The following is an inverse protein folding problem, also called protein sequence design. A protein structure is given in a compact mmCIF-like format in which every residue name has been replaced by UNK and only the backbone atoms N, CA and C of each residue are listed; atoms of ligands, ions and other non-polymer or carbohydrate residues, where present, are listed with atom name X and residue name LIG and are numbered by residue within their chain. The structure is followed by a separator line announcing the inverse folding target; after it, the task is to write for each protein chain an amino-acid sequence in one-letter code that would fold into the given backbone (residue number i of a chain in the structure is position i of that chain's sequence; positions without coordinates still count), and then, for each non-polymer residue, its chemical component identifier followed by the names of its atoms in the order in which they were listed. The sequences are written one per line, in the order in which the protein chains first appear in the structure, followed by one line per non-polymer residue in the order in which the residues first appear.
data_IF_422903116207
#
_entry.id   IF_422903116207
#
_cell.length_a   1.000
_cell.length_b   1.000
_cell.length_c   1.000
_cell.angle_alpha   90.00
_cell.angle_beta   90.00
_cell.angle_gamma   90.00
#
_symmetry.space_group_name_H-M   'P 1'
#
loop_
_entity.id
_entity.type
_entity.pdbx_description
1 polymer ?
#
# COMPACT_ATOMS: atom_id res chain seq x y z
N UNK A 1 -17.07 59.71 -10.04
CA UNK A 1 -18.52 59.27 -11.02
C UNK A 1 -19.19 57.76 -11.34
N UNK A 2 -19.62 57.90 -9.81
CA UNK A 2 -20.39 56.23 -10.36
C UNK A 2 -21.71 57.07 -10.56
N UNK A 3 -23.00 56.36 -11.34
CA UNK A 3 -23.62 55.35 -10.92
C UNK A 3 -24.12 54.33 -11.85
N UNK A 4 -24.25 53.04 -11.30
CA UNK A 4 -25.31 52.08 -12.06
C UNK A 4 -25.42 50.88 -11.67
N UNK A 5 -25.86 50.85 -10.33
CA UNK A 5 -26.36 49.46 -9.48
C UNK A 5 -28.02 49.08 -10.30
N UNK A 6 -28.14 47.62 -10.73
CA UNK A 6 -29.37 47.14 -10.45
C UNK A 6 -29.54 45.74 -9.87
N UNK A 7 -30.79 45.60 -8.74
CA UNK A 7 -31.60 45.32 -8.15
C UNK A 7 -32.30 43.66 -8.74
N UNK A 8 -31.96 42.38 -7.72
CA UNK A 8 -33.47 42.06 -7.08
C UNK A 8 -33.54 40.67 -8.77
N UNK A 9 -34.15 39.24 -8.41
CA UNK A 9 -35.11 38.80 -7.30
C UNK A 9 -34.49 38.17 -7.21
N UNK A 10 -34.34 37.18 -5.53
CA UNK A 10 -34.65 36.34 -4.99
C UNK A 10 -36.67 35.81 -4.82
N UNK A 11 -37.07 34.21 -5.35
CA UNK A 11 -37.98 33.98 -4.65
C UNK A 11 -37.67 32.74 -3.24
N UNK A 12 -38.66 33.13 -2.10
CA UNK A 12 -38.47 31.95 -1.43
C UNK A 12 -39.67 31.42 -1.15
N UNK A 13 -39.65 30.12 -0.79
CA UNK A 13 -39.96 29.56 0.70
C UNK A 13 -41.49 29.71 1.29
N UNK A 14 -42.52 28.41 0.93
CA UNK A 14 -42.32 27.94 2.36
C UNK A 14 -41.88 26.46 2.86
N UNK A 15 -40.94 26.13 3.33
CA UNK A 15 -41.06 26.27 5.60
C UNK A 15 -42.65 25.81 5.67
N UNK A 16 -42.76 24.10 5.84
CA UNK A 16 -44.16 23.80 6.76
C UNK A 16 -43.78 23.59 7.62
N UNK A 17 -43.45 23.71 9.06
CA UNK A 17 -43.31 23.48 10.38
C UNK A 17 -43.91 22.34 10.98
N UNK A 18 -43.25 21.80 12.17
CA UNK A 18 -43.85 21.22 13.49
C UNK A 18 -44.52 20.27 13.40
N UNK A 19 -44.64 19.07 14.24
CA UNK A 19 -44.75 18.56 15.12
C UNK A 19 -43.78 17.79 15.89
N UNK A 20 -43.42 18.37 17.23
CA UNK A 20 -42.62 17.52 18.43
C UNK A 20 -44.17 16.98 19.21
N UNK A 21 -44.36 15.07 19.57
CA UNK A 21 -45.25 14.76 19.86
C UNK A 21 -44.09 14.20 21.05
N UNK A 22 -44.04 14.39 22.52
CA UNK A 22 -43.84 14.19 23.57
C UNK A 22 -44.49 12.91 24.31
N UNK A 23 -43.90 11.70 24.91
CA UNK A 23 -44.80 11.06 25.42
C UNK A 23 -44.36 9.08 25.78
N UNK A 24 -44.83 8.66 26.66
CA UNK A 24 -43.92 8.71 27.64
C UNK A 24 -42.71 7.65 28.45
N UNK A 25 -41.77 8.12 29.25
CA UNK A 25 -41.37 7.07 29.87
C UNK A 25 -41.36 5.77 30.63
N UNK A 26 -41.41 4.27 30.73
CA UNK A 26 -42.39 3.51 31.46
C UNK A 26 -40.70 3.21 31.58
N UNK A 27 -40.73 2.70 33.06
CA UNK A 27 -39.19 1.73 33.62
C UNK A 27 -39.74 0.31 33.82
N UNK A 28 -38.24 -0.30 34.10
CA UNK A 28 -38.56 -1.85 33.67
C UNK A 28 -38.97 -3.09 34.38
N UNK A 29 -39.52 -3.67 33.10
CA UNK A 29 -39.68 -4.98 33.88
C UNK A 29 -38.69 -6.31 34.14
N UNK A 30 -38.97 -6.71 35.38
CA UNK A 30 -38.45 -7.72 36.00
C UNK A 30 -38.73 -9.53 35.54
N UNK A 31 -37.77 -10.25 34.99
CA UNK A 31 -38.27 -11.74 35.27
C UNK A 31 -37.86 -12.75 33.97
N UNK A 32 -37.95 -14.02 34.21
CA UNK A 32 -37.50 -14.93 35.36
C UNK A 32 -36.24 -15.03 35.25
N UNK A 33 -35.63 -15.48 36.60
CA UNK A 33 -34.87 -16.77 37.22
C UNK A 33 -34.85 -18.29 36.67
N UNK A 34 -33.91 -18.71 36.04
CA UNK A 34 -33.69 -20.28 35.73
C UNK A 34 -32.70 -20.65 36.65
N UNK A 35 -33.27 -21.17 37.76
CA UNK A 35 -32.15 -22.35 38.17
C UNK A 35 -32.48 -23.80 38.23
N UNK A 36 -31.90 -24.80 37.67
CA UNK A 36 -31.91 -26.01 37.87
C UNK A 36 -31.14 -26.19 36.71
N UNK A 37 -30.18 -27.12 36.81
CA UNK A 37 -29.97 -28.24 37.79
C UNK A 37 -29.35 -29.58 37.32
N UNK A 38 -28.40 -30.23 37.00
CA UNK A 38 -27.65 -31.48 37.28
C UNK A 38 -27.67 -32.24 35.84
N UNK A 39 -26.41 -32.38 35.22
CA UNK A 39 -26.17 -33.62 34.21
C UNK A 39 -24.98 -33.61 33.70
N UNK A 40 -24.17 -34.12 34.49
CA UNK A 40 -22.75 -34.62 34.26
C UNK A 40 -22.51 -35.29 32.81
N UNK A 41 -21.14 -35.10 32.08
CA UNK A 41 -20.82 -35.73 31.05
C UNK A 41 -18.95 -35.28 30.99
N UNK A 42 -18.53 -35.99 31.42
CA UNK A 42 -17.35 -36.37 31.21
C UNK A 42 -16.70 -36.95 29.50
N UNK A 43 -16.36 -35.83 28.78
CA UNK A 43 -15.84 -35.70 27.37
C UNK A 43 -14.18 -36.10 27.70
N UNK A 44 -14.15 -37.50 27.67
CA UNK A 44 -12.28 -37.41 27.40
C UNK A 44 -11.98 -37.43 26.37
N UNK A 45 -11.66 -36.13 25.91
CA UNK A 45 -11.10 -36.07 24.96
C UNK A 45 -9.33 -36.11 25.31
N UNK A 46 -9.53 -37.26 24.30
CA UNK A 46 -7.77 -37.67 24.06
C UNK A 46 -7.23 -36.78 23.26
N UNK A 47 -6.38 -36.08 23.42
CA UNK A 47 -5.41 -35.02 22.67
C UNK A 47 -4.40 -36.27 21.89
N UNK A 48 -4.75 -36.83 20.94
CA UNK A 48 -3.88 -36.95 19.87
C UNK A 48 -3.61 -36.05 18.79
N UNK A 49 -2.14 -35.42 19.44
CA UNK A 49 -0.93 -34.82 18.54
C UNK A 49 -0.06 -36.22 18.63
N UNK A 50 0.59 -36.19 16.99
CA UNK A 50 1.60 -36.60 16.79
C UNK A 50 2.91 -34.93 16.12
N UNK A 51 3.21 -34.52 17.31
CA UNK A 51 4.44 -33.56 16.33
C UNK A 51 5.20 -34.29 15.32
N UNK A 52 5.36 -34.14 14.32
CA UNK A 52 6.15 -34.50 13.13
C UNK A 52 7.40 -33.35 13.37
N UNK A 53 8.22 -33.97 13.99
CA UNK A 53 9.55 -33.30 14.37
C UNK A 53 10.12 -32.94 12.32
N UNK A 54 9.89 -33.07 11.56
CA UNK A 54 10.65 -32.96 10.20
C UNK A 54 9.81 -31.98 9.35
N UNK A 55 9.00 -31.36 10.17
CA UNK A 55 8.69 -30.40 8.72
C UNK A 55 10.25 -29.11 8.97
N UNK A 56 10.51 -29.53 8.35
CA UNK A 56 12.02 -29.21 8.14
C UNK A 56 11.81 -26.96 7.94
N UNK A 57 12.34 -26.21 8.39
CA UNK A 57 12.29 -24.76 8.51
C UNK A 57 12.43 -24.53 6.77
N UNK A 58 10.99 -24.32 5.90
CA UNK A 58 11.08 -23.41 5.39
C UNK A 58 11.71 -21.95 4.85
N UNK A 59 13.06 -21.70 5.47
CA UNK A 59 13.66 -20.59 5.52
C UNK A 59 13.85 -19.71 4.26
N UNK A 60 13.75 -18.14 4.32
CA UNK A 60 13.85 -17.22 3.29
C UNK A 60 12.66 -16.79 2.24
N UNK A 61 12.47 -15.83 2.58
CA UNK A 61 11.98 -14.46 2.04
C UNK A 61 11.48 -14.62 0.46
N UNK A 62 10.00 -14.80 0.37
CA UNK A 62 9.15 -14.22 -0.52
C UNK A 62 9.16 -12.87 -0.06
N UNK A 63 10.47 -12.12 -0.77
CA UNK A 63 10.37 -10.74 -0.83
C UNK A 63 8.85 -10.31 -1.61
N UNK A 64 8.08 -9.66 -0.78
CA UNK A 64 6.57 -9.27 -0.86
C UNK A 64 6.43 -7.93 -2.01
N UNK A 65 6.10 -8.00 -3.06
CA UNK A 65 5.96 -6.85 -4.10
C UNK A 65 7.23 -6.63 -4.62
N UNK A 66 8.20 -7.52 -4.69
CA UNK A 66 9.43 -7.17 -5.06
C UNK A 66 10.33 -7.29 -6.76
N UNK A 67 8.96 -6.74 -7.44
CA UNK A 67 8.95 -6.76 -8.29
C UNK A 67 8.35 -5.93 -9.42
N UNK A 68 8.32 -5.25 -9.94
CA UNK A 68 7.34 -3.90 -10.87
C UNK A 68 7.57 -3.75 -11.94
N UNK A 69 6.86 -2.82 -12.76
CA UNK A 69 7.52 -2.51 -14.49
C UNK A 69 7.15 -0.87 -14.25
N UNK A 70 7.75 0.08 -15.19
CA UNK A 70 7.87 1.49 -15.42
C UNK A 70 7.81 1.82 -16.44
N UNK A 71 7.21 2.07 -17.37
CA UNK A 71 7.69 2.17 -18.83
C UNK A 71 7.69 3.64 -19.76
N UNK A 72 7.58 3.97 -18.92
CA UNK A 72 6.07 5.86 -18.90
C UNK A 72 7.33 6.44 -19.10
N UNK A 73 7.32 7.65 -20.21
CA UNK A 73 8.55 8.64 -20.40
C UNK A 73 8.15 9.49 -19.54
N UNK A 74 9.09 10.40 -18.63
CA UNK A 74 9.53 11.40 -18.19
C UNK A 74 8.45 12.49 -18.52
N UNK A 75 7.98 13.00 -19.42
CA UNK A 75 6.95 13.38 -19.85
C UNK A 75 5.59 13.28 -19.75
N UNK A 76 5.33 12.00 -19.69
CA UNK A 76 3.86 11.00 -19.65
C UNK A 76 3.86 11.09 -18.11
N UNK A 77 4.47 10.77 -17.54
CA UNK A 77 4.35 10.66 -15.68
C UNK A 77 4.19 12.03 -15.27
N UNK A 78 5.15 13.36 -16.07
CA UNK A 78 4.90 14.85 -15.44
C UNK A 78 3.42 15.22 -15.79
N UNK A 79 3.21 14.93 -17.25
CA UNK A 79 1.67 15.11 -17.20
C UNK A 79 1.00 14.73 -16.51
N UNK A 80 0.71 13.32 -16.43
CA UNK A 80 -0.42 12.69 -15.49
C UNK A 80 -0.04 13.27 -14.12
N UNK A 81 0.79 13.16 -13.50
CA UNK A 81 1.01 13.62 -12.44
C UNK A 81 0.30 15.32 -11.69
N UNK A 82 0.53 15.98 -12.83
CA UNK A 82 0.67 17.45 -12.96
C UNK A 82 2.14 18.10 -11.81
N UNK A 83 3.25 16.81 -12.01
CA UNK A 83 4.70 17.40 -11.43
C UNK A 83 5.49 18.50 -12.62
N UNK A 84 6.52 18.69 -11.69
CA UNK A 84 8.16 19.35 -12.14
C UNK A 84 8.62 18.20 -12.19
N UNK A 85 9.49 18.43 -13.59
CA UNK A 85 10.66 17.07 -13.95
C UNK A 85 12.01 17.62 -13.18
N UNK A 86 12.27 16.68 -11.96
CA UNK A 86 13.68 16.90 -11.60
C UNK A 86 14.30 15.57 -11.56
N UNK A 87 13.98 14.59 -12.72
CA UNK A 87 14.64 13.01 -12.90
C UNK A 87 15.97 13.35 -13.98
N UNK A 88 16.24 15.27 -14.66
CA UNK A 88 17.26 15.30 -15.22
C UNK A 88 16.91 14.12 -16.57
N UNK A 89 15.94 13.71 -16.94
CA UNK A 89 16.11 12.78 -18.17
C UNK A 89 16.60 11.69 -18.06
N UNK A 90 16.69 10.88 -16.24
CA UNK A 90 17.81 9.75 -15.92
C UNK A 90 16.28 8.53 -15.75
N UNK A 91 14.85 8.88 -16.56
CA UNK A 91 14.34 7.54 -16.77
C UNK A 91 13.86 6.73 -18.12
N UNK A 92 14.35 5.73 -18.26
CA UNK A 92 14.46 5.06 -19.22
C UNK A 92 12.95 3.80 -19.10
N UNK A 93 12.20 3.21 -20.08
CA UNK A 93 11.34 2.15 -20.17
C UNK A 93 12.05 1.01 -18.90
N UNK A 94 11.94 0.33 -17.88
CA UNK A 94 12.32 -0.63 -17.23
C UNK A 94 11.12 -1.37 -16.87
N UNK A 95 11.17 -2.65 -17.85
CA UNK A 95 10.08 -3.86 -17.48
C UNK A 95 9.88 -5.08 -16.04
N UNK A 96 11.22 -4.85 -15.66
CA UNK A 96 11.15 -6.15 -14.69
C UNK A 96 12.19 -4.85 -13.73
N UNK A 97 12.07 -3.78 -12.78
CA UNK A 97 12.57 -3.41 -12.26
C UNK A 97 12.71 -3.96 -10.38
N UNK A 98 13.91 -4.44 -10.00
CA UNK A 98 14.35 -5.03 -9.28
C UNK A 98 14.91 -4.24 -8.03
N UNK A 99 15.09 -4.35 -6.55
CA UNK A 99 15.03 -4.01 -5.41
C UNK A 99 16.31 -3.22 -5.70
N UNK A 100 16.58 -2.11 -5.44
CA UNK A 100 18.23 -1.26 -5.42
C UNK A 100 17.61 -0.27 -6.13
N UNK A 101 17.02 -0.73 -7.96
CA UNK A 101 17.16 0.07 -8.72
C UNK A 101 16.91 1.81 -8.67
N UNK A 102 17.00 2.99 -9.37
CA UNK A 102 16.13 3.45 -9.46
C UNK A 102 15.20 3.45 -9.92
N UNK A 103 13.72 3.96 -9.36
CA UNK A 103 12.72 4.30 -9.86
C UNK A 103 12.08 5.69 -10.04
N UNK A 104 10.79 5.94 -10.53
CA UNK A 104 10.60 7.19 -10.15
C UNK A 104 9.50 7.67 -9.34
N UNK A 105 9.73 8.69 -8.62
CA UNK A 105 8.51 8.96 -7.74
C UNK A 105 7.87 10.40 -7.40
N UNK A 106 6.86 10.22 -7.49
CA UNK A 106 6.15 11.42 -7.36
C UNK A 106 6.41 12.19 -5.77
N UNK A 107 6.74 13.03 -5.28
CA UNK A 107 6.90 13.67 -4.06
C UNK A 107 5.48 15.24 -4.13
N UNK A 108 5.78 15.39 -2.64
CA UNK A 108 4.92 16.32 -2.35
C UNK A 108 5.67 18.12 -2.61
N UNK A 109 5.21 19.38 -3.06
CA UNK A 109 5.71 20.43 -3.15
C UNK A 109 4.86 21.73 -3.44
N UNK A 110 5.23 22.50 -3.78
CA UNK A 110 4.08 23.75 -4.04
C UNK A 110 3.51 23.72 -5.50
N UNK A 111 4.24 22.89 -6.29
CA UNK A 111 3.80 21.77 -7.69
C UNK A 111 4.45 20.31 -7.18
N UNK A 112 3.82 19.21 -7.49
CA UNK A 112 4.57 17.78 -7.34
C UNK A 112 5.40 17.92 -8.17
N UNK A 113 6.09 16.69 -7.45
CA UNK A 113 7.73 16.69 -8.12
C UNK A 113 8.13 15.27 -8.35
N UNK A 114 8.54 15.39 -10.04
CA UNK A 114 8.42 13.82 -10.60
C UNK A 114 10.16 13.76 -10.31
N UNK A 115 10.60 12.66 -9.30
CA UNK A 115 12.06 12.68 -9.28
C UNK A 115 12.34 10.77 -9.11
N UNK A 116 13.98 10.95 -8.90
CA UNK A 116 15.03 9.30 -8.91
C UNK A 116 14.70 9.52 -7.99
N UNK A 117 14.51 7.93 -7.34
CA UNK A 117 14.67 7.49 -6.22
C UNK A 117 15.40 6.06 -5.99
N UNK A 118 16.24 5.56 -5.48
CA UNK A 118 16.39 4.01 -4.98
C UNK A 118 15.40 3.35 -4.41
N UNK A 119 14.70 2.46 -4.82
CA UNK A 119 14.23 1.62 -4.19
C UNK A 119 14.75 0.99 -2.93
N UNK A 120 14.14 0.67 -1.90
CA UNK A 120 14.86 0.47 -0.85
C UNK A 120 15.25 1.08 0.24
N UNK A 121 14.72 2.03 1.24
CA UNK A 121 14.52 3.07 1.28
C UNK A 121 16.00 2.67 2.86
N UNK A 122 16.71 3.88 3.33
CA UNK A 122 17.93 4.14 3.72
C UNK A 122 17.64 5.32 4.43
N UNK A 123 17.26 5.09 5.69
CA UNK A 123 17.09 6.26 6.74
C UNK A 123 18.34 6.81 6.80
N UNK A 124 18.56 8.40 7.29
CA UNK A 124 19.91 9.21 7.60
C UNK A 124 20.99 8.64 8.55
N UNK A 125 19.90 7.95 9.59
CA UNK A 125 20.96 7.31 10.53
C UNK A 125 21.19 6.04 10.56
N UNK A 126 21.04 5.20 9.17
CA UNK A 126 21.46 4.08 8.94
C UNK A 126 23.03 3.71 8.41
N UNK A 127 23.36 4.69 8.15
CA UNK A 127 24.53 4.59 7.26
C UNK A 127 25.71 5.24 8.56
N UNK A 128 25.08 5.94 9.71
CA UNK A 128 25.64 6.17 10.94
C UNK A 128 26.55 4.97 11.40
N UNK A 129 28.15 5.28 11.78
CA UNK A 129 28.65 4.46 12.62
C UNK A 129 27.89 3.70 14.22
N UNK A 130 27.87 2.13 14.61
CA UNK A 130 26.66 2.01 15.65
C UNK A 130 27.54 2.75 16.32
N UNK A 131 26.50 2.94 17.68
CA UNK A 131 27.05 3.47 18.80
C UNK A 131 27.93 2.60 19.42
N UNK A 132 29.00 3.36 20.01
CA UNK A 132 30.44 2.69 19.96
C UNK A 132 31.46 2.06 19.34
N UNK A 133 30.85 2.10 18.05
CA UNK A 133 32.33 1.48 16.91
C UNK A 133 33.62 2.77 17.66
N UNK A 134 34.12 1.55 17.77
CA UNK A 134 36.14 2.07 17.95
C UNK A 134 36.31 2.75 16.33
N UNK A 135 37.00 3.88 16.43
CA UNK A 135 37.62 4.77 15.39
C UNK A 135 38.34 3.79 14.68
N UNK A 136 39.09 2.50 15.33
CA UNK A 136 40.12 1.94 14.05
C UNK A 136 39.19 0.94 13.20
N UNK A 137 38.04 1.02 12.86
CA UNK A 137 37.53 0.16 11.88
C UNK A 137 36.90 -0.85 11.91
N UNK A 138 36.78 -1.53 13.66
CA UNK A 138 36.81 -2.87 13.78
C UNK A 138 35.17 -2.91 14.00
N UNK A 139 34.35 -1.98 14.02
CA UNK A 139 32.75 -1.79 14.21
C UNK A 139 32.00 -2.61 13.22
N UNK A 140 31.42 -3.45 13.32
CA UNK A 140 30.44 -3.82 11.82
C UNK A 140 29.58 -3.43 11.78
N UNK A 141 29.79 -2.65 10.48
CA UNK A 141 28.32 -1.81 10.19
C UNK A 141 26.67 -2.10 10.19
N UNK A 142 25.94 -1.75 10.75
CA UNK A 142 25.04 -2.23 11.43
C UNK A 142 24.09 -2.02 9.74
N UNK A 143 23.97 -3.92 9.84
CA UNK A 143 23.65 -4.32 8.43
C UNK A 143 22.31 -3.87 8.55
N UNK A 144 21.65 -2.95 8.05
CA UNK A 144 20.05 -2.54 7.72
C UNK A 144 19.35 -3.61 6.61
N UNK A 145 18.33 -4.87 7.16
CA UNK A 145 17.66 -4.80 6.03
C UNK A 145 17.38 -4.11 5.01
N UNK A 146 17.21 -4.63 3.56
CA UNK A 146 16.83 -4.13 2.55
C UNK A 146 15.38 -3.46 2.51
N UNK A 147 14.83 -2.06 3.02
CA UNK A 147 13.38 -2.26 3.29
C UNK A 147 13.02 -1.73 1.96
N UNK A 148 12.69 -2.25 1.09
CA UNK A 148 11.97 -2.11 -0.25
C UNK A 148 10.08 -2.12 0.13
N UNK A 149 10.14 -2.73 1.00
CA UNK A 149 8.44 -2.45 1.53
C UNK A 149 8.29 -1.63 2.97
N UNK A 150 7.24 -0.80 3.25
CA UNK A 150 6.48 -0.69 4.78
C UNK A 150 4.93 -1.05 4.70
N UNK A 151 5.32 -2.19 5.66
CA UNK A 151 4.01 -2.72 6.24
C UNK A 151 2.99 -1.46 6.72
N UNK A 152 1.91 -1.38 5.97
CA UNK A 152 0.30 -0.80 6.70
C UNK A 152 0.19 -0.64 7.99
N UNK A 153 -0.02 -1.72 8.42
CA UNK A 153 -0.31 -1.86 9.78
C UNK A 153 0.62 -1.43 10.69
N UNK A 154 2.26 -1.31 10.57
CA UNK A 154 3.12 -0.44 11.07
C UNK A 154 3.77 0.39 10.73
N UNK A 155 3.67 1.00 9.35
CA UNK A 155 4.54 1.99 9.04
C UNK A 155 4.17 3.15 9.32
N UNK A 156 3.58 3.52 10.67
CA UNK A 156 3.15 5.16 11.29
C UNK A 156 3.95 4.67 12.44
N UNK A 157 3.62 3.79 12.80
CA UNK A 157 4.74 3.01 14.41
C UNK A 157 6.20 2.46 14.36
N UNK A 158 6.30 2.08 13.38
CA UNK A 158 7.41 1.39 13.03
C UNK A 158 9.21 2.67 12.81
N UNK A 159 9.77 2.44 13.88
CA UNK A 159 10.84 3.36 13.84
C UNK A 159 11.71 3.62 13.13
N UNK A 160 11.66 2.84 11.72
CA UNK A 160 12.48 2.84 10.31
C UNK A 160 11.46 3.37 9.73
N UNK A 161 10.09 3.63 9.67
CA UNK A 161 9.28 3.92 8.72
C UNK A 161 8.24 5.46 8.75
N UNK A 162 7.69 5.44 10.46
CA UNK A 162 7.29 6.03 10.83
C UNK A 162 7.52 8.16 10.43
N UNK A 163 8.92 8.39 10.28
CA UNK A 163 9.29 9.91 9.97
C UNK A 163 9.05 9.82 8.93
N UNK A 164 9.30 9.11 8.12
CA UNK A 164 9.18 8.83 6.55
C UNK A 164 7.54 9.09 6.23
N UNK A 165 6.79 8.00 7.02
CA UNK A 165 5.26 8.04 6.99
C UNK A 165 4.69 9.71 6.94
N UNK A 166 5.41 10.07 8.06
CA UNK A 166 4.65 11.37 8.43
C UNK A 166 4.92 12.60 7.71
N UNK A 167 6.28 12.39 6.84
CA UNK A 167 6.79 14.12 6.48
C UNK A 167 6.73 13.65 5.29
N UNK A 168 7.50 12.56 4.64
CA UNK A 168 7.69 12.14 2.75
C UNK A 168 6.99 10.94 2.23
N UNK A 169 5.90 11.25 2.66
CA UNK A 169 5.02 10.41 1.55
C UNK A 169 4.79 10.56 0.24
N UNK A 170 5.60 9.45 -0.94
CA UNK A 170 5.35 9.76 -2.46
C UNK A 170 4.53 9.11 -3.27
N UNK A 171 4.39 9.19 -4.11
CA UNK A 171 4.06 8.06 -4.88
C UNK A 171 4.75 7.02 -5.49
N UNK A 172 4.36 5.99 -6.19
CA UNK A 172 5.59 5.19 -6.58
C UNK A 172 4.54 4.80 -8.22
N UNK A 173 5.10 5.18 -9.26
CA UNK A 173 4.46 4.91 -10.36
C UNK A 173 4.62 3.33 -10.96
N UNK A 174 3.59 2.94 -11.30
CA UNK A 174 3.96 1.50 -12.48
C UNK A 174 3.12 1.21 -13.27
N UNK A 175 3.47 0.64 -14.27
CA UNK A 175 2.34 0.34 -15.00
C UNK A 175 1.51 -1.24 -14.57
N UNK A 176 2.58 -1.85 -14.00
CA UNK A 176 1.86 -2.88 -12.78
C UNK A 176 2.95 -3.37 -11.52
N UNK A 177 2.39 -4.45 -11.24
CA UNK A 177 3.80 -5.04 -10.14
C UNK A 177 3.82 -6.76 -10.75
N UNK A 178 4.40 -7.42 -10.40
CA UNK A 178 4.76 -9.34 -10.37
C UNK A 178 4.72 -9.68 -9.41
N UNK A 179 3.87 -10.78 -8.99
CA UNK A 179 3.69 -11.95 -8.04
C UNK A 179 3.92 -13.08 -8.69
N UNK A 180 4.35 -13.86 -7.52
CA UNK A 180 4.46 -15.30 -8.28
C UNK A 180 4.07 -16.52 -7.05
N UNK A 181 2.91 -17.03 -7.66
CA UNK A 181 1.86 -17.91 -6.97
C UNK A 181 2.69 -19.69 -7.05
N UNK A 182 2.62 -20.63 -6.10
CA UNK A 182 3.08 -21.74 -6.51
C UNK A 182 1.79 -22.21 -7.33
N UNK A 183 2.78 -23.24 -8.07
CA UNK A 183 1.61 -23.87 -9.16
C UNK A 183 1.22 -25.50 -8.36
N UNK A 184 -0.40 -25.56 -8.87
CA UNK A 184 -0.83 -27.14 -7.81
C UNK A 184 -0.26 -28.18 -8.06
N UNK A 185 0.70 -28.17 -8.29
CA UNK A 185 1.59 -29.76 -8.96
C UNK A 185 2.61 -29.36 -7.67
N UNK A 186 2.61 -28.16 -7.39
CA UNK A 186 3.94 -27.82 -6.16
C UNK A 186 5.35 -27.92 -6.52
N UNK A 187 5.98 -28.09 -8.23
CA UNK A 187 6.82 -28.27 -8.72
C UNK A 187 7.25 -26.70 -9.10
N UNK A 188 6.50 -25.55 -9.40
CA UNK A 188 7.39 -24.24 -9.46
C UNK A 188 6.49 -22.94 -9.24
N UNK A 189 6.87 -22.18 -9.75
CA UNK A 189 5.93 -21.12 -9.60
C UNK A 189 5.52 -20.41 -10.59
N UNK A 190 4.16 -19.91 -10.74
CA UNK A 190 3.76 -19.20 -11.80
C UNK A 190 3.70 -17.59 -11.58
N UNK A 191 4.60 -16.68 -12.76
CA UNK A 191 4.12 -15.13 -12.66
C UNK A 191 3.17 -14.93 -12.95
N UNK A 192 2.11 -13.71 -12.42
CA UNK A 192 1.57 -12.95 -12.90
C UNK A 192 1.94 -11.54 -12.78
N UNK A 193 1.32 -10.71 -13.85
CA UNK A 193 1.53 -9.28 -13.76
C UNK A 193 0.43 -8.72 -12.94
N UNK A 194 -0.03 -7.99 -12.65
CA UNK A 194 -1.44 -7.00 -11.81
C UNK A 194 -1.25 -6.33 -12.38
N UNK A 195 -2.16 -5.44 -13.65
CA UNK A 195 -2.15 -3.94 -14.19
C UNK A 195 -3.42 -3.73 -14.54
N UNK A 196 -3.77 -2.37 -14.92
CA UNK A 196 -5.01 -1.59 -15.20
C UNK A 196 -5.01 -2.41 -16.45
N UNK A 197 -6.40 -2.81 -16.75
CA UNK A 197 -7.42 -3.63 -18.13
C UNK A 197 -7.32 -2.16 -19.03
N UNK A 198 -7.38 -1.06 -18.68
CA UNK A 198 -7.42 0.16 -19.67
C UNK A 198 -5.64 0.52 -20.21
N UNK A 199 -4.41 0.01 -19.61
CA UNK A 199 -3.49 0.07 -19.92
C UNK A 199 -2.89 1.73 -19.06
N UNK A 200 -3.81 2.19 -18.05
CA UNK A 200 -3.47 3.34 -17.51
C UNK A 200 -2.35 3.29 -16.13
N UNK A 201 -1.67 3.98 -15.65
CA UNK A 201 -0.69 3.55 -14.59
C UNK A 201 -1.38 3.80 -13.13
N UNK A 202 -0.91 2.98 -12.77
CA UNK A 202 -0.94 2.57 -11.13
C UNK A 202 0.05 3.30 -10.44
N UNK A 203 -0.29 4.15 -9.29
CA UNK A 203 0.28 4.60 -7.97
C UNK A 203 0.38 4.39 -7.01
N UNK A 204 1.56 3.66 -6.75
CA UNK A 204 1.66 2.92 -5.34
C UNK A 204 1.73 4.03 -4.09
N UNK A 205 1.34 3.97 -3.27
CA UNK A 205 1.29 4.59 -2.15
C UNK A 205 3.04 4.38 -1.20
N UNK A 206 4.17 5.18 -1.58
CA UNK A 206 5.61 4.90 -0.97
C UNK A 206 5.52 6.27 0.42
N UNK A 207 6.99 5.30 0.74
CA UNK A 207 7.62 6.28 1.59
C UNK A 207 9.01 6.56 1.54
N UNK A 208 9.61 8.29 2.01
CA UNK A 208 10.57 7.85 1.18
C UNK A 208 11.71 8.80 2.34
N UNK A 209 13.01 9.14 2.02
CA UNK A 209 14.23 9.46 2.99
C UNK A 209 15.17 9.87 2.41
N UNK A 210 16.25 10.29 2.42
CA UNK A 210 17.36 10.92 2.23
C UNK A 210 18.31 10.10 3.12
N UNK A 211 19.37 9.26 2.53
CA UNK A 211 20.75 8.46 3.28
C UNK A 211 21.40 9.59 3.60
N UNK A 212 22.24 9.64 4.83
CA UNK A 212 23.73 10.42 5.03
C UNK A 212 24.30 11.00 4.16
N UNK A 213 24.59 10.06 2.55
CA UNK A 213 25.11 10.52 1.70
C UNK A 213 24.37 11.48 0.30
N UNK A 214 23.13 11.77 0.90
CA UNK A 214 22.39 12.68 0.15
C UNK A 214 21.54 12.03 -1.08
N UNK A 215 21.33 10.47 -1.15
CA UNK A 215 20.76 10.06 -1.86
C UNK A 215 19.14 9.55 -1.66
N UNK A 216 18.36 10.03 -2.34
CA UNK A 216 17.05 9.44 -2.08
C UNK A 216 16.40 8.49 -2.61
N UNK A 217 15.98 7.35 -1.69
CA UNK A 217 15.47 6.25 -1.15
C UNK A 217 14.14 6.22 -0.79
N UNK A 218 13.30 5.31 -1.19
CA UNK A 218 11.97 4.56 -0.84
C UNK A 218 11.66 3.71 -1.05
N UNK A 219 9.96 3.29 -0.23
CA UNK A 219 9.85 2.29 0.20
C UNK A 219 8.44 2.19 -0.21
N UNK A 220 7.49 0.99 -1.09
CA UNK A 220 6.52 0.99 -1.39
C UNK A 220 5.93 0.28 -0.03
N UNK A 221 4.32 1.71 0.62
CA UNK A 221 4.06 0.48 1.13
C UNK A 221 3.17 -0.71 0.74
N UNK A 222 2.75 -1.33 1.81
CA UNK A 222 2.29 -2.92 1.17
C UNK A 222 0.97 -2.93 2.49
N UNK A 223 0.05 -3.89 1.84
CA UNK A 223 -1.28 -3.87 2.77
C UNK A 223 -1.77 -5.52 2.65
N UNK A 224 -2.67 -6.24 3.47
CA UNK A 224 -2.91 -7.32 3.04
C UNK A 224 -3.67 -7.36 1.66
N UNK A 225 -3.47 -8.31 0.79
CA UNK A 225 -4.24 -8.90 -0.65
C UNK A 225 -5.67 -8.97 -0.31
N UNK A 226 -6.67 -8.60 -1.03
CA UNK A 226 -7.52 -8.46 -0.83
C UNK A 226 -8.68 -9.21 -2.24
N UNK A 227 -9.72 -9.59 -2.58
CA UNK A 227 -10.65 -10.16 -3.74
C UNK A 227 -9.52 -11.26 -4.50
N UNK A 228 -9.69 -10.85 -5.84
CA UNK A 228 -8.55 -11.78 -6.57
C UNK A 228 -7.31 -12.08 -6.88
N UNK A 229 -6.95 -10.85 -5.85
CA UNK A 229 -5.38 -10.49 -5.56
C UNK A 229 -5.09 -11.11 -4.54
N UNK A 230 -5.63 -12.12 -3.72
CA UNK A 230 -5.35 -12.86 -2.47
C UNK A 230 -5.20 -14.30 -3.07
N UNK A 231 -5.59 -13.99 -4.39
CA UNK A 231 -5.88 -15.91 -4.57
C UNK A 231 -4.13 -16.07 -5.38
N UNK A 232 -3.32 -14.88 -5.93
CA UNK A 232 -1.89 -14.49 -6.49
C UNK A 232 -0.65 -14.48 -5.18
N UNK A 233 -1.31 -13.84 -3.97
CA UNK A 233 -0.36 -13.36 -3.10
C UNK A 233 -0.71 -12.68 -1.82
N UNK A 234 -0.58 -13.09 -0.29
CA UNK A 234 -1.06 -12.60 0.44
C UNK A 234 -1.05 -11.15 0.99
N UNK A 235 -0.41 -10.43 0.05
CA UNK A 235 -0.16 -8.76 0.08
C UNK A 235 -0.12 -7.98 -1.28
N UNK A 236 0.13 -6.99 -1.01
CA UNK A 236 -0.58 -6.66 -2.43
C UNK A 236 0.39 -4.78 -2.36
N UNK A 237 0.94 -4.62 -2.94
CA UNK A 237 0.83 -2.74 -2.85
C UNK A 237 -0.35 -1.86 -3.21
N UNK A 238 -0.24 -0.89 -1.55
CA UNK A 238 -1.28 -0.14 -1.12
C UNK A 238 -1.70 0.78 -2.88
N UNK A 239 -2.31 0.26 -3.44
CA UNK A 239 -2.58 1.38 -4.83
C UNK A 239 -3.49 2.46 -4.48
N UNK A 240 -3.28 3.48 -5.27
CA UNK A 240 -4.28 4.68 -4.73
C UNK A 240 -4.23 5.28 -5.68
N UNK A 241 -6.05 5.42 -6.13
CA UNK A 241 -6.78 5.96 -6.74
C UNK A 241 -6.05 7.41 -7.00
N UNK A 242 -6.50 8.57 -8.19
CA UNK A 242 -6.10 9.53 -8.56
C UNK A 242 -6.85 10.04 -7.25
N UNK A 243 -8.05 10.23 -7.46
CA UNK A 243 -8.91 11.24 -6.24
C UNK A 243 -7.99 11.43 -4.53
N UNK A 244 -7.22 10.31 -4.45
CA UNK A 244 -6.61 10.18 -3.26
C UNK A 244 -4.87 10.11 -3.00
N UNK A 245 -4.77 10.62 -4.20
CA UNK A 245 -3.20 11.40 -4.44
C UNK A 245 -2.83 12.71 -3.90
N UNK A 246 -3.65 13.90 -3.38
CA UNK A 246 -3.64 15.07 -3.21
C UNK A 246 -3.49 14.38 -1.76
N UNK A 247 -4.42 13.93 -0.78
CA UNK A 247 -4.48 13.26 0.34
C UNK A 247 -3.50 12.79 1.20
N UNK A 248 -2.90 11.93 0.37
CA UNK A 248 -1.63 11.38 0.67
C UNK A 248 -0.75 12.09 0.31
N UNK A 249 -0.17 12.86 -0.73
CA UNK A 249 0.94 13.56 -0.36
C UNK A 249 0.60 15.21 0.19
N UNK A 250 -0.47 15.31 0.98
CA UNK A 250 -0.72 16.61 1.82
C UNK A 250 0.34 16.53 3.12
N UNK A 251 1.23 15.87 2.98
CA UNK A 251 2.24 15.82 4.32
C UNK A 251 2.92 17.02 4.62
N UNK A 252 2.87 17.53 5.71
CA UNK A 252 3.60 18.94 6.27
C UNK A 252 4.70 19.13 5.32
N UNK A 253 5.21 19.69 4.53
CA UNK A 253 6.33 20.28 3.90
C UNK A 253 7.51 20.64 4.46
N UNK A 254 8.21 19.73 5.25
CA UNK A 254 9.64 19.83 6.17
C UNK A 254 10.74 20.19 5.07
N UNK A 255 10.84 21.28 4.64
CA UNK A 255 12.38 21.26 4.00
C UNK A 255 13.50 20.53 4.56
N UNK A 256 14.85 20.14 3.73
CA UNK A 256 15.12 19.37 4.55
C UNK A 256 16.37 20.15 5.36
N UNK A 257 16.02 21.72 5.40
CA UNK A 257 16.60 22.90 5.83
C UNK A 257 16.56 22.98 7.49
N UNK A 258 14.67 23.17 7.30
CA UNK A 258 14.21 23.14 8.38
C UNK A 258 13.71 21.88 9.35
N UNK A 259 14.56 21.32 9.78
CA UNK A 259 14.21 19.83 11.00
C UNK A 259 13.97 20.55 12.02
N UNK A 260 13.83 21.61 12.58
CA UNK A 260 13.27 21.71 13.95
C UNK A 260 11.87 21.66 13.87
N UNK A 261 11.81 20.40 15.27
CA UNK A 261 10.54 19.72 15.89
C UNK A 261 9.69 20.64 16.25
N UNK A 262 9.61 21.90 15.87
CA UNK A 262 8.83 22.88 17.08
C UNK A 262 7.73 23.86 16.09
N UNK A 263 6.87 23.27 14.99
CA UNK A 263 5.96 23.86 14.55
C UNK A 263 4.88 22.91 14.42
N UNK A 264 4.63 22.59 15.63
CA UNK A 264 3.43 21.06 15.66
C UNK A 264 2.30 22.03 15.45
N UNK A 265 1.57 23.10 15.50
CA UNK A 265 0.37 23.47 15.75
C UNK A 265 -0.13 24.00 14.67
N UNK A 266 0.42 23.77 13.45
CA UNK A 266 -0.10 23.72 12.10
C UNK A 266 -1.00 22.98 11.12
N UNK A 267 -0.45 22.16 11.67
CA UNK A 267 -0.59 20.75 10.81
C UNK A 267 -1.64 19.71 10.97
N UNK A 268 -2.40 19.33 10.23
CA UNK A 268 -3.65 18.77 10.52
C UNK A 268 -3.09 17.52 11.31
N UNK A 269 -3.97 17.01 12.36
CA UNK A 269 -3.57 15.55 12.81
C UNK A 269 -3.92 14.66 11.95
N UNK A 270 -2.26 13.66 11.69
CA UNK A 270 -2.25 12.45 10.87
C UNK A 270 -3.26 11.61 11.17
N UNK A 271 -4.31 11.11 10.69
CA UNK A 271 -5.61 10.14 10.45
C UNK A 271 -4.18 8.80 9.63
N UNK A 272 -3.48 8.00 10.20
CA UNK A 272 -3.02 6.53 9.58
C UNK A 272 -4.38 5.90 8.84
N UNK A 273 -5.26 5.83 9.71
CA UNK A 273 -6.50 4.81 9.23
C UNK A 273 -6.85 5.26 7.94
N UNK A 274 -7.38 6.53 7.62
CA UNK A 274 -7.30 6.94 6.71
C UNK A 274 -7.03 7.30 5.15
N UNK A 275 -5.91 7.51 5.47
CA UNK A 275 -4.52 7.61 4.50
C UNK A 275 -4.27 5.89 4.16
N UNK A 276 -4.46 4.75 5.03
CA UNK A 276 -4.25 3.13 4.65
C UNK A 276 -5.36 2.38 4.60
N UNK A 277 -6.07 3.26 4.27
CA UNK A 277 -7.44 2.83 3.90
C UNK A 277 -7.76 2.03 2.39
N UNK A 278 -7.95 1.00 2.25
CA UNK A 278 -7.43 0.46 0.94
C UNK A 278 -8.80 0.92 0.14
N UNK A 279 -8.64 1.09 -1.27
CA UNK A 279 -9.18 1.39 -2.83
C UNK A 279 -10.63 0.84 -2.31
N UNK A 280 -11.40 1.49 -3.13
CA UNK A 280 -13.16 1.02 -3.12
C UNK A 280 -12.37 -0.47 -4.59
N UNK A 281 -13.44 -1.94 -3.89
CA UNK A 281 -12.96 -2.78 -4.38
C UNK A 281 -13.39 -2.76 -6.29
N UNK A 282 -14.31 -2.07 -6.43
CA UNK A 282 -14.42 -1.74 -7.93
C UNK A 282 -12.95 -1.38 -8.81
N UNK A 283 -12.32 -0.28 -7.95
CA UNK A 283 -11.11 -0.07 -8.46
C UNK A 283 -9.95 -1.59 -8.28
N UNK A 284 -9.92 -2.09 -7.78
CA UNK A 284 -9.12 -3.49 -7.79
C UNK A 284 -9.76 -4.35 -8.63
N UNK A 285 -10.49 -4.42 -8.83
CA UNK A 285 -11.62 -5.63 -9.99
C UNK A 285 -11.32 -5.30 -11.25
N UNK A 286 -10.91 -3.89 -11.52
CA UNK A 286 -10.40 -3.28 -12.86
C UNK A 286 -9.58 -3.47 -12.79
N UNK A 287 -8.72 -4.18 -12.02
CA UNK A 287 -6.99 -4.77 -12.59
C UNK A 287 -7.21 -6.18 -13.27
N UNK A 288 -6.62 -6.30 -14.12
CA UNK A 288 -6.13 -7.57 -14.74
C UNK A 288 -4.75 -8.66 -13.85
N UNK A 289 -5.26 -10.18 -13.28
CA UNK A 289 -4.46 -10.91 -13.06
C UNK A 289 -4.17 -11.44 -14.01
N UNK A 290 -2.98 -10.69 -15.00
CA UNK A 290 -2.35 -11.36 -16.15
C UNK A 290 -1.10 -12.12 -16.02
N UNK A 291 -1.45 -13.98 -16.73
CA UNK A 291 -0.14 -14.45 -16.25
C UNK A 291 0.61 -14.16 -17.10
N UNK A 292 2.35 -14.02 -16.97
CA UNK A 292 3.37 -13.66 -17.76
C UNK A 292 4.30 -15.16 -17.37
N UNK A 293 5.36 -14.70 -18.93
CA UNK A 293 6.17 -15.81 -18.81
C UNK A 293 7.75 -16.12 -17.63
N UNK A 294 8.11 -17.10 -17.39
CA UNK A 294 8.86 -17.37 -16.24
C UNK A 294 10.04 -16.45 -16.39
N UNK A 295 10.53 -15.80 -17.48
CA UNK A 295 11.57 -14.98 -17.74
C UNK A 295 12.17 -13.98 -17.02
N UNK A 296 10.41 -13.18 -16.62
CA UNK A 296 10.89 -12.10 -15.92
C UNK A 296 11.27 -12.67 -14.47
N UNK A 297 11.55 -14.00 -13.93
CA UNK A 297 12.69 -14.45 -12.65
C UNK A 297 13.62 -13.88 -12.86
N UNK A 298 14.55 -13.84 -14.13
CA UNK A 298 15.90 -13.24 -13.57
C UNK A 298 15.69 -11.66 -13.88
N UNK A 299 16.68 -10.97 -12.86
CA UNK A 299 16.55 -9.53 -12.90
C UNK A 299 17.34 -8.89 -14.18
N UNK A 300 18.12 -9.67 -14.68
CA UNK A 300 18.92 -9.06 -16.10
C UNK A 300 18.21 -9.30 -17.47
N UNK A 301 16.65 -9.72 -17.24
CA UNK A 301 15.79 -9.81 -18.56
C UNK A 301 14.96 -8.28 -18.29
N UNK A 302 14.78 -7.59 -19.06
CA UNK A 302 13.83 -6.61 -19.61
C UNK A 302 13.70 -5.87 -20.77
N UNK A 303 13.01 -6.80 -21.42
CA UNK A 303 12.27 -6.72 -22.32
C UNK A 303 10.78 -6.44 -22.08
N UNK A 304 9.91 -5.86 -23.32
CA UNK A 304 8.81 -6.12 -23.71
C UNK A 304 8.18 -7.26 -23.34
N UNK A 305 8.40 -8.12 -23.81
CA UNK A 305 8.02 -9.79 -23.79
C UNK A 305 7.52 -9.70 -22.42
N UNK A 306 8.09 -9.44 -21.64
CA UNK A 306 7.92 -9.56 -19.86
C UNK A 306 6.56 -9.19 -19.14
N UNK A 307 6.10 -8.45 -19.76
CA UNK A 307 4.51 -8.15 -19.77
C UNK A 307 3.44 -9.04 -20.44
N UNK A 308 3.71 -9.29 -21.39
CA UNK A 308 3.29 -10.27 -22.14
C UNK A 308 2.45 -11.49 -21.32
N UNK A 309 1.22 -11.47 -22.38
CA UNK A 309 -0.17 -13.09 -21.48
C UNK A 309 1.12 -14.22 -22.17
N UNK A 310 1.09 -14.83 -20.70
CA UNK A 310 1.05 -16.32 -21.42
C UNK A 310 -0.22 -17.29 -21.14
N UNK A 311 -0.28 -18.45 -21.97
CA UNK A 311 -1.07 -19.27 -21.69
C UNK A 311 -0.91 -20.03 -20.51
N UNK A 312 -2.29 -19.99 -19.44
CA UNK A 312 -2.14 -20.87 -18.16
C UNK A 312 -3.34 -21.47 -17.87
N UNK A 313 -3.07 -22.47 -17.50
CA UNK A 313 -4.68 -23.21 -16.81
C UNK A 313 -5.21 -22.17 -15.81
N UNK A 314 -6.70 -21.70 -15.80
CA UNK A 314 -7.18 -20.38 -15.76
C UNK A 314 -7.12 -20.72 -13.68
N UNK A 315 -6.98 -19.12 -12.79
CA UNK A 315 -7.26 -19.37 -11.38
C UNK A 315 -8.60 -20.09 -11.42
N UNK A 316 -8.55 -21.12 -10.54
CA UNK A 316 -10.03 -21.72 -10.23
C UNK A 316 -10.35 -20.55 -9.08
N UNK A 317 -11.52 -19.67 -9.79
CA UNK A 317 -11.97 -18.81 -8.54
C UNK A 317 -13.02 -19.90 -7.92
N UNK A 318 -13.07 -20.61 -6.53
CA UNK A 318 -14.49 -20.87 -6.11
C UNK A 318 -15.53 -20.16 -6.00
N UNK A 319 -16.36 -20.62 -6.98
CA UNK A 319 -17.59 -20.07 -7.00
C UNK A 319 -18.61 -20.73 -5.45
N UNK A 320 -18.63 -19.77 -4.45
CA UNK A 320 -19.66 -19.91 -3.67
C UNK A 320 -20.53 -20.59 -4.69
N UNK A 321 -21.16 -21.38 -4.44
CA UNK A 321 -22.39 -22.10 -4.34
C UNK A 321 -23.24 -21.01 -3.63
N UNK A 322 -24.26 -21.09 -3.97
CA UNK A 322 -25.64 -20.40 -3.04
C UNK A 322 -26.21 -22.04 -2.52
N UNK A 323 -25.66 -21.77 -0.76
CA UNK A 323 -26.03 -22.29 -0.25
C UNK A 323 -27.41 -22.64 -0.31
N UNK A 324 -28.08 -23.75 -0.76
CA UNK A 324 -29.25 -24.18 -0.79
C UNK A 324 -30.24 -23.49 0.06
N UNK A 325 -30.96 -22.49 0.16
CA UNK A 325 -31.99 -22.04 1.12
C UNK A 325 -33.15 -23.30 1.16
N UNK A 326 -32.70 -24.38 1.30
CA UNK A 326 -34.07 -25.28 1.76
C UNK A 326 -34.79 -24.72 3.05
N UNK A 327 -36.09 -23.80 2.82
CA UNK A 327 -36.97 -24.01 3.90
C UNK A 327 -37.43 -24.81 4.47
N UNK A 328 -36.69 -25.00 5.61
CA UNK A 328 -37.73 -25.78 6.93
C UNK A 328 -37.96 -24.66 8.08
#
# INVERSE_FOLDING_TARGET
MEPGSRTSARTGVPAVGATQETGPATEPGTGPDWRGGVGEFEATGTVCRPADPNVERVDRLVRMCGRYATTRTTTDLAALFDASDETEGALAPDYNVAPTDPVPIVRSGPQRRLSVARWGLVPAWADAPARGARPDGGGQARRTPLMINARAETVATNGAFARAFRRHRCLVPADGWYEWRRTEDGRGKQAYFMTPRDGGVLAFAGVAATSSAGQLTCSVVTTASVGDLALVHDRMPLVLPPDRWDQWLSAPVASPENDDAAQSDKYQPLNPDALLALPPIEFLDALEIRPVGPAVGDVRNDGPGLTERVAVTPLRVFDVEPTDLTLF
#
